data_IF_866597681893
#
_entry.id   IF_866597681893
#
_cell.length_a   1.000
_cell.length_b   1.000
_cell.length_c   1.000
_cell.angle_alpha   90.00
_cell.angle_beta   90.00
_cell.angle_gamma   90.00
#
_symmetry.space_group_name_H-M   'P 1'
#
loop_
_entity.id
_entity.type
_entity.pdbx_description
1 polymer ?
#
# COMPACT_ATOMS: atom_id res chain seq x y z
N UNK A 1 5.63 6.17 9.63
CA UNK A 1 6.43 5.07 10.71
C UNK A 1 5.99 4.67 11.83
N UNK A 2 5.00 4.11 11.61
CA UNK A 2 4.47 3.36 12.53
C UNK A 2 4.05 2.02 11.56
N UNK A 3 4.69 1.80 10.65
CA UNK A 3 3.89 0.43 9.88
C UNK A 3 5.15 -0.42 9.52
N UNK A 4 6.80 0.11 9.81
CA UNK A 4 7.96 -1.18 9.81
C UNK A 4 7.99 -1.28 11.58
N UNK A 5 7.26 -0.96 12.80
CA UNK A 5 7.52 -1.18 13.98
C UNK A 5 6.38 -2.50 14.56
N UNK A 6 5.31 -2.86 13.66
CA UNK A 6 4.68 -3.71 13.32
C UNK A 6 5.80 -5.66 13.47
N UNK A 7 5.53 -6.36 14.34
CA UNK A 7 5.97 -7.57 14.68
C UNK A 7 5.60 -8.44 14.07
N UNK A 8 5.76 -9.24 13.49
CA UNK A 8 5.44 -10.28 12.13
C UNK A 8 4.69 -10.78 13.33
N UNK A 9 4.54 -10.94 14.64
CA UNK A 9 3.58 -12.19 15.41
C UNK A 9 1.87 -11.37 15.11
N UNK A 10 2.48 -10.19 15.57
CA UNK A 10 0.82 -9.15 15.37
C UNK A 10 0.27 -9.36 14.44
N UNK A 11 1.10 -9.52 13.29
CA UNK A 11 0.23 -10.00 11.66
C UNK A 11 -0.34 -10.86 11.35
N UNK A 12 0.10 -12.03 11.94
CA UNK A 12 -0.39 -13.19 12.25
C UNK A 12 -1.04 -13.70 13.19
N UNK A 13 -1.17 -12.90 13.67
CA UNK A 13 -2.42 -12.96 14.89
C UNK A 13 -3.49 -12.33 14.38
N UNK A 14 -3.42 -11.13 13.60
CA UNK A 14 -4.70 -10.77 12.81
C UNK A 14 -5.35 -11.71 12.05
N UNK A 15 -4.49 -12.39 11.15
CA UNK A 15 -4.74 -13.09 10.22
C UNK A 15 -5.29 -14.45 11.04
N UNK A 16 -5.29 -14.81 12.35
CA UNK A 16 -5.82 -16.11 12.71
C UNK A 16 -7.40 -15.39 13.45
N UNK A 17 -7.11 -14.27 14.07
CA UNK A 17 -8.20 -13.52 14.50
C UNK A 17 -9.53 -13.56 13.22
N UNK A 18 -9.37 -12.94 12.23
CA UNK A 18 -9.96 -13.22 10.87
C UNK A 18 -10.57 -14.63 10.45
N UNK A 19 -10.49 -15.58 10.98
CA UNK A 19 -10.17 -16.64 11.01
C UNK A 19 -9.77 -17.74 9.68
N UNK A 20 -8.54 -16.89 9.04
CA UNK A 20 -7.61 -17.20 8.19
C UNK A 20 -6.40 -17.83 8.54
N UNK A 21 -5.98 -19.02 7.56
CA UNK A 21 -5.20 -20.30 7.74
C UNK A 21 -3.73 -19.23 7.86
N UNK A 22 -3.00 -19.02 8.50
CA UNK A 22 -1.50 -18.79 8.19
C UNK A 22 -0.69 -19.54 7.01
N UNK A 23 -0.29 -19.14 6.49
CA UNK A 23 0.47 -20.05 5.46
C UNK A 23 1.94 -19.49 4.80
N UNK A 24 2.85 -19.73 4.59
CA UNK A 24 4.30 -19.81 4.39
C UNK A 24 4.07 -18.80 3.66
N UNK A 25 3.24 -18.41 2.11
CA UNK A 25 3.36 -17.42 1.59
C UNK A 25 3.02 -16.56 2.07
N UNK A 26 1.75 -16.33 3.06
CA UNK A 26 1.26 -14.90 3.45
C UNK A 26 2.40 -14.45 4.33
N UNK A 27 3.32 -15.24 5.37
CA UNK A 27 4.12 -14.47 6.43
C UNK A 27 5.26 -14.24 5.82
N UNK A 28 5.70 -14.78 4.79
CA UNK A 28 6.70 -13.86 3.94
C UNK A 28 6.18 -12.83 3.37
N UNK A 29 5.17 -12.71 2.32
CA UNK A 29 4.59 -11.63 2.02
C UNK A 29 4.21 -10.27 3.10
N UNK A 30 3.95 -10.70 4.32
CA UNK A 30 3.71 -9.79 5.42
C UNK A 30 5.23 -9.35 5.94
N UNK A 31 6.13 -10.36 6.26
CA UNK A 31 7.46 -9.92 6.64
C UNK A 31 8.37 -8.99 5.33
N UNK A 32 8.20 -9.68 4.62
CA UNK A 32 8.87 -8.26 3.14
C UNK A 32 7.63 -7.05 3.49
N UNK A 33 6.67 -6.92 3.30
CA UNK A 33 5.82 -5.23 3.09
C UNK A 33 5.78 -4.56 4.43
N UNK A 34 6.97 -5.33 5.98
CA UNK A 34 6.88 -4.72 7.07
C UNK A 34 8.31 -4.11 6.93
N UNK A 35 9.58 -4.58 5.90
CA UNK A 35 10.59 -3.66 5.62
C UNK A 35 10.48 -3.08 4.53
N UNK A 36 9.71 -3.18 3.84
CA UNK A 36 9.83 -2.47 2.73
C UNK A 36 9.22 -0.63 3.24
N UNK A 37 10.20 0.18 2.69
CA UNK A 37 9.77 1.74 2.83
C UNK A 37 8.87 2.16 2.60
N UNK A 38 8.18 1.48 1.10
CA UNK A 38 7.55 2.42 -0.19
C UNK A 38 6.58 1.39 -0.75
N UNK A 39 5.52 1.19 -1.21
CA UNK A 39 4.37 0.35 -1.30
C UNK A 39 4.96 -0.49 -2.55
N UNK A 40 4.82 -1.82 -2.84
CA UNK A 40 5.52 -2.78 -3.49
C UNK A 40 4.96 -3.26 -4.60
N UNK A 41 4.99 -3.60 -5.68
CA UNK A 41 4.13 -4.67 -6.54
C UNK A 41 4.12 -5.87 -6.42
N UNK A 42 2.88 -6.77 -7.04
CA UNK A 42 3.30 -8.02 -7.19
C UNK A 42 4.34 -8.81 -7.40
N UNK A 43 4.82 -7.85 -8.61
CA UNK A 43 6.04 -8.53 -9.32
C UNK A 43 6.76 -8.21 -8.69
N UNK A 44 7.29 -6.99 -7.74
CA UNK A 44 8.75 -6.71 -6.95
C UNK A 44 8.39 -7.56 -6.14
N UNK A 45 7.89 -8.16 -5.67
CA UNK A 45 7.12 -8.92 -3.87
C UNK A 45 7.73 -10.19 -4.57
N UNK A 46 7.48 -10.91 -5.65
CA UNK A 46 7.68 -11.57 -6.70
C UNK A 46 9.13 -12.33 -6.60
N UNK A 47 9.68 -11.19 -6.94
CA UNK A 47 11.21 -10.87 -7.44
C UNK A 47 11.99 -11.67 -6.06
N UNK A 48 11.39 -10.84 -5.34
CA UNK A 48 12.03 -10.86 -4.10
C UNK A 48 12.46 -12.13 -2.85
N UNK A 49 11.07 -12.62 -3.35
CA UNK A 49 10.57 -13.97 -2.47
C UNK A 49 11.24 -15.02 -3.68
N UNK A 50 11.62 -14.94 -4.87
CA UNK A 50 11.76 -16.06 -6.01
C UNK A 50 11.07 -17.26 -5.65
N UNK A 51 11.93 -18.73 -5.67
CA UNK A 51 11.08 -19.39 -5.89
C UNK A 51 10.30 -19.79 -4.55
N UNK A 52 10.23 -19.23 -3.46
CA UNK A 52 9.64 -19.55 -1.96
C UNK A 52 8.26 -19.28 -2.41
N UNK A 53 7.34 -18.55 -3.32
CA UNK A 53 6.14 -18.00 -3.84
C UNK A 53 6.00 -17.61 -5.04
N UNK A 54 5.16 -18.51 -6.04
CA UNK A 54 4.49 -18.13 -7.56
C UNK A 54 3.63 -16.87 -7.55
N UNK A 55 3.79 -16.12 -8.47
CA UNK A 55 3.10 -14.70 -8.98
C UNK A 55 1.95 -14.72 -8.62
N UNK A 56 1.07 -15.99 -8.92
CA UNK A 56 -0.25 -16.17 -8.88
C UNK A 56 -0.69 -16.26 -7.17
N UNK A 57 -0.01 -16.88 -6.59
CA UNK A 57 -0.06 -17.10 -5.19
C UNK A 57 0.19 -15.48 -4.25
N UNK A 58 0.92 -15.00 -4.97
CA UNK A 58 1.38 -13.31 -4.91
C UNK A 58 0.10 -12.64 -4.48
N UNK A 59 -0.50 -12.57 -5.81
CA UNK A 59 -1.43 -12.11 -6.20
C UNK A 59 -2.92 -12.41 -5.25
N UNK A 60 -2.97 -13.52 -5.17
CA UNK A 60 -3.82 -14.13 -4.69
C UNK A 60 -4.23 -13.76 -2.85
N UNK A 61 -2.86 -13.82 -2.16
CA UNK A 61 -2.50 -13.51 -0.71
C UNK A 61 -2.78 -11.67 -1.19
N UNK A 62 -1.99 -11.01 -1.61
CA UNK A 62 -2.30 -9.52 -1.56
C UNK A 62 -3.97 -9.21 -1.58
N UNK A 63 -4.74 -9.47 -2.26
CA UNK A 63 -6.38 -9.70 -2.90
C UNK A 63 -6.91 -10.03 -1.38
N UNK A 64 -6.10 -11.16 -0.76
CA UNK A 64 -6.74 -11.18 0.52
C UNK A 64 -6.34 -10.38 1.77
N UNK A 65 -5.55 -9.98 1.75
CA UNK A 65 -4.69 -9.17 2.90
C UNK A 65 -5.29 -7.73 2.67
N UNK A 66 -5.54 -7.34 1.62
CA UNK A 66 -6.63 -6.03 0.74
C UNK A 66 -7.95 -6.37 1.34
N UNK A 67 -8.90 -7.55 1.29
CA UNK A 67 -10.30 -7.84 1.67
C UNK A 67 -10.19 -7.47 3.34
N UNK A 68 -8.98 -7.80 4.18
CA UNK A 68 -8.99 -7.66 5.40
C UNK A 68 -8.51 -6.71 5.68
N UNK A 69 -7.58 -5.66 4.92
CA UNK A 69 -7.55 -4.02 5.71
C UNK A 69 -6.55 -4.54 6.12
N UNK A 70 -5.42 -5.15 5.93
CA UNK A 70 -3.87 -5.44 6.28
C UNK A 70 -3.18 -4.86 5.27
N UNK A 71 -3.19 -5.08 4.09
CA UNK A 71 -2.62 -3.82 3.12
C UNK A 71 -3.86 -3.09 2.01
N UNK A 72 -3.24 -2.09 1.95
CA UNK A 72 -3.74 -0.98 1.11
C UNK A 72 -3.26 -0.95 -0.03
N UNK A 73 -3.64 -0.93 -1.49
CA UNK A 73 -3.57 -0.89 -2.67
C UNK A 73 -3.08 0.67 -3.57
N UNK A 74 -1.99 0.91 -3.61
CA UNK A 74 -2.01 2.29 -4.84
C UNK A 74 -1.90 2.12 -6.17
N UNK A 75 -2.26 2.98 -7.04
CA UNK A 75 -2.39 2.89 -8.62
C UNK A 75 -1.51 4.01 -8.86
N UNK A 76 -0.34 3.70 -9.41
CA UNK A 76 1.24 4.91 -9.59
C UNK A 76 1.36 5.27 -11.38
N UNK A 77 -0.15 4.74 -11.96
CA UNK A 77 -0.16 5.28 -13.00
C UNK A 77 0.26 4.45 -14.09
N UNK A 78 1.05 3.57 -14.18
CA UNK A 78 2.20 2.62 -14.85
C UNK A 78 0.89 0.86 -15.19
N UNK A 79 0.17 0.94 -15.06
CA UNK A 79 -0.56 -0.09 -14.80
C UNK A 79 -0.53 -1.01 -13.98
N UNK A 80 0.72 -0.57 -13.15
CA UNK A 80 0.66 -1.70 -11.73
C UNK A 80 0.42 -1.45 -10.67
N UNK A 81 -0.58 -1.78 -10.01
CA UNK A 81 -0.97 -1.79 -8.67
C UNK A 81 0.97 -1.89 -7.58
N UNK A 82 0.06 -1.04 -6.71
CA UNK A 82 1.43 -1.31 -5.61
C UNK A 82 0.70 -1.51 -3.98
N UNK A 83 1.32 -2.19 -2.84
CA UNK A 83 0.61 -2.64 -2.13
C UNK A 83 1.66 -1.87 -0.80
N UNK A 84 0.71 -1.47 0.08
CA UNK A 84 1.76 -1.46 1.61
C UNK A 84 0.37 -1.92 2.47
N UNK A 85 1.75 -2.22 3.89
CA UNK A 85 1.19 -2.26 5.02
C UNK A 85 0.00 -1.38 5.76
N UNK A 86 -0.76 -1.88 5.97
CA UNK A 86 -1.46 -0.96 6.68
C UNK A 86 -1.11 -0.98 8.30
N UNK A 87 -0.95 -0.20 9.18
CA UNK A 87 -0.96 -0.51 10.64
C UNK A 87 -2.44 -0.57 11.59
N UNK A 88 -2.49 -0.78 12.58
CA UNK A 88 -3.46 -1.48 13.13
C UNK A 88 -4.81 -0.03 13.42
N UNK A 89 -4.42 0.96 12.95
CA UNK A 89 -5.27 2.28 13.42
C UNK A 89 -5.00 3.21 11.97
N UNK A 90 -4.09 2.61 11.55
CA UNK A 90 -4.27 3.12 10.24
C UNK A 90 -4.93 3.14 8.70
N UNK A 91 -5.73 4.40 8.65
CA UNK A 91 -6.56 4.29 7.46
C UNK A 91 -6.17 4.28 6.03
N UNK A 92 -4.16 4.30 6.31
CA UNK A 92 -3.66 4.40 5.13
C UNK A 92 -3.79 5.85 4.29
N UNK A 93 -4.70 6.71 4.98
CA UNK A 93 -4.47 7.43 3.69
C UNK A 93 -3.32 9.01 3.91
N UNK A 94 -2.58 8.60 3.24
CA UNK A 94 -1.26 9.22 2.87
C UNK A 94 -1.29 9.31 1.12
N UNK A 95 -0.05 9.89 0.75
CA UNK A 95 -0.08 10.20 -0.94
C UNK A 95 0.99 9.99 -1.03
N UNK A 96 1.36 9.77 -2.70
CA UNK A 96 2.81 9.53 -2.83
C UNK A 96 3.45 10.83 -4.08
N UNK A 97 4.63 10.80 -3.96
CA UNK A 97 5.38 11.56 -5.26
C UNK A 97 5.80 10.73 -5.81
N UNK A 98 5.65 10.56 -7.02
CA UNK A 98 6.45 9.75 -7.50
C UNK A 98 7.17 9.99 -8.71
N UNK A 99 8.33 9.99 -8.91
CA UNK A 99 9.53 10.64 -9.84
C UNK A 99 8.77 9.36 -11.51
N UNK A 100 8.55 10.32 -12.53
CA UNK A 100 8.36 9.68 -13.69
C UNK A 100 9.49 9.09 -14.30
N UNK A 101 10.95 9.46 -13.90
CA UNK A 101 11.80 9.11 -14.51
C UNK A 101 12.38 7.96 -14.28
N UNK A 102 13.45 7.85 -12.78
CA UNK A 102 13.57 6.79 -11.82
C UNK A 102 12.79 6.20 -10.97
N UNK A 103 11.55 6.55 -10.70
CA UNK A 103 10.51 5.50 -9.99
C UNK A 103 10.66 5.91 -8.42
N UNK A 104 11.71 7.00 -8.13
CA UNK A 104 11.76 7.19 -6.74
C UNK A 104 10.44 7.70 -6.04
N UNK A 105 9.68 7.23 -4.91
CA UNK A 105 8.74 7.40 -4.13
C UNK A 105 9.10 8.38 -3.13
N UNK A 106 8.08 9.36 -2.77
CA UNK A 106 8.15 10.46 -1.33
C UNK A 106 6.84 10.21 -0.89
N UNK A 107 7.04 9.77 0.15
CA UNK A 107 5.60 9.60 1.11
C UNK A 107 5.05 11.48 1.24
N UNK A 108 3.89 12.00 1.21
CA UNK A 108 3.21 13.12 1.22
C UNK A 108 2.37 12.79 2.31
N UNK A 109 2.25 13.06 3.49
CA UNK A 109 1.53 13.30 4.62
C UNK A 109 0.90 14.43 4.80
N UNK A 110 0.76 15.57 3.90
CA UNK A 110 -0.09 16.70 3.63
C UNK A 110 -0.67 16.00 2.67
N UNK A 111 -2.12 16.54 3.41
CA UNK A 111 -3.94 16.47 2.50
C UNK A 111 -4.88 17.45 2.11
N UNK A 112 -5.47 17.09 1.69
CA UNK A 112 -6.50 18.26 1.36
C UNK A 112 -7.44 18.43 2.47
N UNK A 113 -7.94 19.80 3.19
CA UNK A 113 -8.82 19.80 4.10
C UNK A 113 -9.82 18.63 3.75
N UNK A 114 -10.63 18.53 5.01
CA UNK A 114 -11.78 17.32 5.40
C UNK A 114 -12.66 17.77 4.80
N UNK A 115 -13.18 19.58 4.44
CA UNK A 115 -14.00 20.12 4.01
C UNK A 115 -14.16 20.54 2.50
N UNK A 116 -12.93 19.41 1.86
CA UNK A 116 -13.45 19.47 0.32
C UNK A 116 -14.24 18.54 -0.07
N UNK A 117 -13.70 16.93 0.45
CA UNK A 117 -14.86 15.97 0.48
C UNK A 117 -16.46 16.23 0.91
N UNK A 118 -16.82 17.00 2.19
CA UNK A 118 -17.68 17.54 2.73
C UNK A 118 -18.30 18.56 1.98
N UNK A 119 -17.70 19.40 0.85
CA UNK A 119 -18.37 20.18 0.06
C UNK A 119 -18.44 19.94 -0.75
N UNK A 120 -17.91 18.42 -1.81
CA UNK A 120 -17.98 17.90 -2.68
C UNK A 120 -19.51 16.24 -2.49
N UNK A 121 -19.76 16.12 -1.33
CA UNK A 121 -20.31 15.41 -0.46
C UNK A 121 -21.90 15.96 -0.64
N UNK A 122 -21.55 17.15 0.21
CA UNK A 122 -22.92 17.98 -0.03
C UNK A 122 -23.91 18.63 -1.30
N UNK A 123 -22.76 19.10 -2.03
CA UNK A 123 -22.92 19.43 -3.24
C UNK A 123 -23.89 17.99 -4.12
N UNK A 124 -23.73 17.32 -3.81
CA UNK A 124 -24.11 16.15 -4.68
C UNK A 124 -24.74 15.01 -4.35
N UNK A 125 -24.90 15.29 -2.83
CA UNK A 125 -25.45 14.28 -1.71
C UNK A 125 -25.08 12.48 -1.91
N UNK A 126 -24.39 12.78 -1.86
CA UNK A 126 -23.32 12.06 -1.74
C UNK A 126 -23.07 11.71 -0.29
N UNK A 127 -22.66 10.40 0.23
CA UNK A 127 -22.30 10.19 1.39
C UNK A 127 -21.17 9.01 1.60
N UNK A 128 -20.17 9.49 2.74
CA UNK A 128 -18.93 8.48 2.59
C UNK A 128 -17.61 9.02 1.52
N UNK A 129 -17.78 10.38 0.89
CA UNK A 129 -16.82 10.60 0.10
C UNK A 129 -15.33 10.61 0.18
N UNK A 130 -14.74 9.43 -0.18
CA UNK A 130 -13.10 9.86 0.08
C UNK A 130 -12.41 10.10 -1.50
N UNK A 131 -11.46 10.40 -1.58
CA UNK A 131 -10.15 10.51 -2.55
C UNK A 131 -9.18 9.90 -2.28
N UNK A 132 -8.51 9.04 -3.99
CA UNK A 132 -7.17 8.58 -3.54
C UNK A 132 -6.46 9.99 -4.88
N UNK A 133 -5.14 9.94 -4.53
CA UNK A 133 -4.90 11.20 -5.49
C UNK A 133 -2.91 10.68 -5.53
N UNK A 134 -2.47 10.73 -5.90
CA UNK A 134 -0.78 10.59 -6.43
C UNK A 134 -0.53 11.69 -7.24
N UNK A 135 0.85 11.99 -6.99
CA UNK A 135 1.41 12.94 -7.95
C UNK A 135 2.71 12.85 -8.09
N UNK A 136 3.25 13.15 -9.31
CA UNK A 136 4.44 12.92 -10.45
C UNK A 136 4.85 13.58 -10.90
N UNK A 137 6.12 13.36 -10.87
CA UNK A 137 6.91 14.91 -11.01
C UNK A 137 8.49 14.37 -11.25
N UNK A 138 9.31 15.60 -11.37
CA UNK A 138 10.76 14.98 -11.85
C UNK A 138 11.25 15.35 -10.23
N UNK A 139 12.30 14.01 -10.17
CA UNK A 139 13.57 14.51 -8.97
C UNK A 139 14.37 15.28 -9.15
N UNK A 140 15.00 16.03 -7.86
CA UNK A 140 16.03 16.52 -7.89
C UNK A 140 17.42 16.02 -8.80
N UNK A 141 17.60 14.67 -9.11
CA UNK A 141 18.58 13.53 -9.42
C UNK A 141 18.42 13.84 -10.83
N UNK A 142 17.02 13.99 -11.21
CA UNK A 142 16.44 13.31 -12.83
C UNK A 142 16.34 14.84 -13.32
N UNK A 143 16.55 15.53 -12.93
CA UNK A 143 16.44 16.76 -13.14
C UNK A 143 17.48 17.58 -14.36
N UNK A 144 17.46 18.22 -15.26
CA UNK A 144 18.72 18.68 -15.83
C UNK A 144 18.90 19.58 -15.50
N UNK A 145 20.43 19.70 -15.53
CA UNK A 145 21.42 20.46 -14.92
C UNK A 145 20.98 22.06 -15.47
#
# INVERSE_FOLDING_TARGET
MERHQQDLSELTTRLRGNHRRVTGPRQLILNLLRREEHPASAREIHEKLGDLCNLATVYRSLHLLESMRMVKRFDFGDGSARYELLGRDDDGHHHHLICQECRKVVEISDCFPHTLEERIAHRHNFSNVTHQLEFFGICPSCQPA
#
